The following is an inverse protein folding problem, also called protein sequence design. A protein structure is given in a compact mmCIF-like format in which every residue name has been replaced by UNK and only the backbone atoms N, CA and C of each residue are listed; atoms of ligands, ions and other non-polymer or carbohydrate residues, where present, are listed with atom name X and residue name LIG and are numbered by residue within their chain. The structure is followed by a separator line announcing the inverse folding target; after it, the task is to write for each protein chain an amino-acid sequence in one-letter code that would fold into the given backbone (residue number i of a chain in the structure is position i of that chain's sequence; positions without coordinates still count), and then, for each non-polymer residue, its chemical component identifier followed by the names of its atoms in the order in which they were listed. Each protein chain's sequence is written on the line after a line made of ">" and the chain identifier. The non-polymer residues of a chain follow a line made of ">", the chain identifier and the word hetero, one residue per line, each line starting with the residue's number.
data_IF_747151519757
#
_entry.id   IF_747151519757
#
_cell.length_a   1.000
_cell.length_b   1.000
_cell.length_c   1.000
_cell.angle_alpha   90.00
_cell.angle_beta   90.00
_cell.angle_gamma   90.00
#
_symmetry.space_group_name_H-M   'P 1'
#
loop_
_entity.id
_entity.type
_entity.pdbx_description
1 polymer ?
#
# COMPACT_ATOMS: atom_id res chain seq x y z
N UNK A 1 38.58 51.05 -23.67
CA UNK A 1 38.29 50.13 -22.71
C UNK A 1 36.98 49.52 -23.07
N UNK A 2 37.06 47.94 -23.53
CA UNK A 2 36.55 46.99 -23.80
C UNK A 2 36.11 46.25 -22.61
N UNK A 3 34.31 46.21 -21.85
CA UNK A 3 34.24 45.75 -20.61
C UNK A 3 33.73 44.52 -20.85
N UNK A 4 34.37 43.92 -20.67
CA UNK A 4 34.20 41.95 -20.63
C UNK A 4 33.04 41.51 -18.94
N UNK A 5 32.01 41.78 -19.26
CA UNK A 5 30.86 41.13 -19.23
C UNK A 5 31.03 39.86 -18.87
N UNK A 6 31.30 39.26 -17.42
CA UNK A 6 31.13 38.14 -17.32
C UNK A 6 30.10 37.70 -16.76
N UNK A 7 29.16 36.64 -17.69
CA UNK A 7 27.81 35.92 -17.15
C UNK A 7 27.97 35.05 -16.47
N UNK A 8 27.88 34.99 -15.16
CA UNK A 8 28.18 34.09 -13.81
C UNK A 8 26.84 33.33 -13.86
N UNK A 9 27.18 32.21 -15.07
CA UNK A 9 25.74 30.89 -14.90
C UNK A 9 25.55 30.33 -13.35
N UNK A 10 24.79 31.27 -12.61
CA UNK A 10 24.23 30.46 -11.28
C UNK A 10 23.86 29.33 -11.70
N UNK A 11 24.36 27.94 -11.73
CA UNK A 11 23.81 26.88 -11.36
C UNK A 11 22.85 26.54 -10.24
N UNK A 12 21.83 27.18 -10.93
CA UNK A 12 20.97 26.50 -9.26
C UNK A 12 20.56 24.92 -9.76
N UNK A 13 20.88 23.98 -8.35
CA UNK A 13 21.03 23.27 -8.35
C UNK A 13 19.15 22.77 -8.65
N UNK A 14 19.40 21.71 -9.91
CA UNK A 14 18.41 21.15 -10.20
C UNK A 14 17.73 20.32 -8.79
N UNK A 15 16.42 20.61 -8.41
CA UNK A 15 15.84 19.75 -7.43
C UNK A 15 15.74 18.55 -8.50
N UNK A 16 16.45 17.33 -7.95
CA UNK A 16 16.16 15.88 -8.34
C UNK A 16 14.64 15.31 -8.44
N UNK A 17 14.18 16.09 -9.12
CA UNK A 17 12.37 15.49 -8.93
C UNK A 17 12.67 14.77 -10.87
N UNK A 18 11.88 13.58 -10.23
CA UNK A 18 11.56 12.73 -11.05
C UNK A 18 10.55 12.99 -12.13
N UNK A 19 11.19 12.83 -13.73
CA UNK A 19 9.98 13.22 -14.65
C UNK A 19 9.05 12.08 -14.37
N UNK A 20 7.50 12.40 -14.79
CA UNK A 20 6.44 11.28 -14.44
C UNK A 20 6.79 10.39 -15.85
N UNK A 21 6.58 9.39 -15.96
CA UNK A 21 6.75 8.41 -16.93
C UNK A 21 5.38 8.13 -17.49
N UNK A 22 5.30 7.85 -18.50
CA UNK A 22 4.61 7.90 -19.60
C UNK A 22 2.83 6.73 -19.47
N UNK A 23 3.43 6.35 -18.54
CA UNK A 23 2.36 5.03 -18.40
C UNK A 23 1.53 5.44 -16.87
N UNK A 24 2.48 6.39 -16.22
CA UNK A 24 1.79 6.63 -14.71
C UNK A 24 0.91 8.34 -15.42
N UNK A 25 1.54 9.35 -15.54
CA UNK A 25 0.81 10.23 -16.79
C UNK A 25 -0.30 9.64 -17.30
N UNK A 26 -0.99 8.36 -18.22
CA UNK A 26 -1.44 8.05 -18.32
C UNK A 26 -2.89 7.57 -17.05
N UNK A 27 -2.26 6.63 -16.05
CA UNK A 27 -2.64 6.64 -15.19
C UNK A 27 -3.45 7.86 -14.42
N UNK A 28 -2.55 8.68 -13.54
CA UNK A 28 -2.83 9.94 -13.38
C UNK A 28 -4.21 10.49 -13.65
N UNK A 29 -4.19 10.50 -15.31
CA UNK A 29 -5.38 11.66 -15.82
C UNK A 29 -6.55 10.42 -16.09
N UNK A 30 -6.35 9.29 -16.29
CA UNK A 30 -7.56 8.49 -16.64
C UNK A 30 -8.37 8.18 -15.28
N UNK A 31 -7.48 8.00 -14.40
CA UNK A 31 -8.42 7.36 -12.61
C UNK A 31 -8.63 9.11 -12.34
N UNK A 32 -7.97 9.99 -12.14
CA UNK A 32 -8.61 11.64 -12.07
C UNK A 32 -9.81 12.01 -12.65
N UNK A 33 -10.09 11.52 -13.72
CA UNK A 33 -11.45 11.62 -14.69
C UNK A 33 -12.81 11.19 -14.35
N UNK A 34 -12.60 9.75 -13.47
CA UNK A 34 -13.81 8.90 -13.09
C UNK A 34 -13.23 8.82 -11.88
N UNK A 35 -14.73 7.80 -11.40
CA UNK A 35 -15.14 7.24 -10.07
C UNK A 35 -14.34 5.88 -10.05
N UNK A 36 -13.74 5.63 -8.58
CA UNK A 36 -12.99 4.32 -8.30
C UNK A 36 -14.35 3.38 -8.69
N UNK A 37 -13.83 2.75 -9.34
CA UNK A 37 -14.73 1.18 -9.38
C UNK A 37 -15.18 0.06 -8.12
N UNK A 38 -13.69 -0.48 -8.02
CA UNK A 38 -12.89 -0.92 -6.92
C UNK A 38 -13.09 -0.32 -5.52
N UNK A 39 -13.42 0.52 -5.48
CA UNK A 39 -13.78 0.87 -3.67
C UNK A 39 -13.39 0.42 -2.99
N UNK A 40 -12.18 0.20 -2.07
CA UNK A 40 -11.65 -0.26 -1.12
C UNK A 40 -12.30 0.06 0.47
N UNK A 41 -12.35 1.36 0.37
CA UNK A 41 -12.98 1.76 1.45
C UNK A 41 -13.28 3.12 1.26
N UNK A 42 -14.19 4.03 1.97
CA UNK A 42 -14.63 5.68 1.88
C UNK A 42 -14.88 6.13 3.21
N UNK A 43 -15.28 7.28 2.52
CA UNK A 43 -16.03 8.20 4.15
C UNK A 43 -14.97 8.47 4.97
N UNK A 44 -13.50 8.92 4.41
CA UNK A 44 -12.80 9.81 4.75
C UNK A 44 -12.55 10.80 4.63
N UNK A 45 -11.90 11.60 5.18
CA UNK A 45 -11.34 13.04 5.39
C UNK A 45 -9.84 13.27 4.72
N UNK A 46 -9.98 14.80 4.05
CA UNK A 46 -8.48 14.87 3.71
C UNK A 46 -7.57 16.48 4.60
N UNK A 47 -7.86 15.89 5.78
CA UNK A 47 -7.90 16.96 7.36
C UNK A 47 -9.15 18.29 6.58
N UNK A 48 -9.92 18.45 5.85
CA UNK A 48 -10.38 19.53 5.33
C UNK A 48 -12.24 19.31 6.16
N UNK A 49 -12.83 19.93 5.17
CA UNK A 49 -14.71 20.05 5.23
C UNK A 49 -15.14 18.67 4.45
N UNK A 50 -15.50 17.69 4.95
CA UNK A 50 -15.92 16.25 4.31
C UNK A 50 -15.68 15.27 4.57
N UNK A 51 -15.95 14.52 4.25
CA UNK A 51 -15.61 12.62 4.23
C UNK A 51 -16.08 12.40 2.91
N UNK A 52 -15.49 13.06 1.66
CA UNK A 52 -15.27 12.35 0.55
C UNK A 52 -14.11 11.55 -0.22
N UNK A 53 -13.02 11.51 0.79
CA UNK A 53 -12.03 10.74 0.52
C UNK A 53 -12.38 9.05 0.64
N UNK A 54 -11.56 8.25 0.02
CA UNK A 54 -11.54 6.74 -0.04
C UNK A 54 -10.36 6.20 -0.45
N UNK A 55 -10.21 5.05 -0.86
CA UNK A 55 -8.83 4.09 -0.62
C UNK A 55 -9.68 3.54 -1.97
N UNK A 56 -8.89 3.30 -3.18
CA UNK A 56 -9.17 2.82 -4.52
C UNK A 56 -8.43 1.66 -5.15
N UNK A 57 -8.53 0.59 -5.12
CA UNK A 57 -7.98 -0.68 -6.03
C UNK A 57 -8.35 -0.54 -7.59
N UNK A 58 -8.82 0.01 -7.88
CA UNK A 58 -8.77 -0.30 -9.89
C UNK A 58 -7.34 -0.10 -10.70
N UNK A 59 -6.34 -0.50 -9.95
CA UNK A 59 -4.63 -0.39 -10.50
C UNK A 59 -4.24 -1.75 -9.83
N UNK A 60 -4.51 -2.90 -10.63
CA UNK A 60 -3.71 -4.10 -10.26
C UNK A 60 -2.23 -4.23 -9.46
N UNK A 61 -2.59 -4.53 -8.39
CA UNK A 61 -0.70 -4.37 -7.63
C UNK A 61 -1.00 -3.05 -6.66
N UNK A 62 -1.83 -2.14 -7.06
CA UNK A 62 -1.85 -1.22 -6.14
C UNK A 62 -3.15 -0.30 -5.50
N UNK A 63 -3.01 0.21 -4.73
CA UNK A 63 -3.90 0.96 -3.54
C UNK A 63 -3.54 2.75 -3.60
N UNK A 64 -4.59 3.39 -4.06
CA UNK A 64 -4.26 4.61 -4.38
C UNK A 64 -5.35 5.72 -3.79
N UNK A 65 -4.91 6.82 -3.18
CA UNK A 65 -5.99 7.91 -2.46
C UNK A 65 -7.09 8.35 -3.30
N UNK A 66 -8.39 9.18 -3.63
CA UNK A 66 -9.21 9.58 -4.62
C UNK A 66 -10.18 10.19 -3.87
N UNK A 67 -10.81 11.11 -4.11
CA UNK A 67 -12.07 11.45 -4.24
C UNK A 67 -13.18 10.83 -4.63
N UNK A 68 -14.26 10.32 -3.57
CA UNK A 68 -15.37 9.22 -3.87
C UNK A 68 -16.74 10.19 -4.42
N UNK A 69 -16.82 10.79 -4.19
CA UNK A 69 -18.61 11.87 -4.05
C UNK A 69 -18.65 12.28 -5.59
N UNK A 70 -17.64 12.41 -6.27
CA UNK A 70 -17.74 13.66 -7.67
C UNK A 70 -16.45 12.88 -8.91
N UNK A 71 -15.65 11.56 -8.24
CA UNK A 71 -14.50 12.02 -8.88
C UNK A 71 -14.11 13.35 -9.29
N UNK A 72 -12.49 12.75 -10.08
CA UNK A 72 -12.33 14.71 -10.56
C UNK A 72 -11.10 15.03 -9.81
N UNK A 73 -10.81 14.56 -8.77
CA UNK A 73 -10.16 14.72 -7.68
C UNK A 73 -9.25 13.68 -6.81
N UNK A 74 -7.90 14.21 -6.59
CA UNK A 74 -7.43 13.10 -5.44
C UNK A 74 -7.06 13.62 -4.37
N UNK A 75 -5.87 13.91 -3.69
CA UNK A 75 -5.89 14.13 -1.68
C UNK A 75 -4.95 15.53 -2.47
N UNK A 76 -4.53 16.02 -1.38
CA UNK A 76 -4.26 17.06 -0.90
C UNK A 76 -2.90 16.56 -0.39
N UNK A 77 -2.20 17.04 0.12
CA UNK A 77 -0.76 17.09 1.28
C UNK A 77 -0.94 18.22 2.75
N UNK A 78 -1.41 16.67 3.55
CA UNK A 78 -1.08 17.60 4.95
C UNK A 78 0.30 17.47 5.52
N UNK A 79 0.72 17.59 6.44
CA UNK A 79 2.00 17.20 7.02
C UNK A 79 2.11 16.27 8.39
N UNK A 80 2.60 15.29 8.36
CA UNK A 80 3.01 14.86 8.95
C UNK A 80 4.21 14.89 9.78
N UNK A 81 4.48 14.49 10.93
CA UNK A 81 5.73 15.54 11.84
C UNK A 81 6.03 14.45 12.61
N UNK A 82 5.48 12.95 12.73
CA UNK A 82 5.37 11.86 13.51
C UNK A 82 6.68 11.12 13.60
N UNK A 83 7.54 10.60 14.43
CA UNK A 83 8.80 9.73 14.49
C UNK A 83 9.89 10.86 15.22
N UNK A 84 11.16 10.60 14.76
CA UNK A 84 12.43 11.00 15.44
C UNK A 84 12.31 12.45 15.21
N UNK A 85 12.68 13.27 15.90
CA UNK A 85 12.93 14.76 15.84
C UNK A 85 11.53 15.66 15.04
N UNK A 86 10.57 15.26 15.93
CA UNK A 86 9.24 15.90 15.51
C UNK A 86 8.94 17.25 15.78
N UNK A 87 9.67 17.46 16.65
CA UNK A 87 9.51 19.32 17.13
C UNK A 87 10.65 19.99 16.74
N UNK A 88 11.72 19.74 15.62
CA UNK A 88 12.78 20.21 14.75
C UNK A 88 12.11 20.64 13.40
N UNK A 89 13.25 21.48 13.10
CA UNK A 89 13.03 22.32 11.98
C UNK A 89 11.76 22.54 11.47
N UNK A 90 11.10 22.20 10.11
CA UNK A 90 9.99 22.33 9.56
C UNK A 90 8.82 22.07 10.58
N UNK A 91 9.07 21.20 11.21
CA UNK A 91 8.16 20.61 12.59
C UNK A 91 8.00 21.39 13.32
N UNK A 92 8.68 22.11 13.65
CA UNK A 92 8.65 23.05 15.00
C UNK A 92 7.41 23.67 15.70
N UNK A 93 6.56 23.86 14.71
CA UNK A 93 4.82 24.55 14.71
C UNK A 93 3.97 23.37 14.80
N UNK A 94 4.47 22.21 14.86
CA UNK A 94 3.01 21.07 14.87
C UNK A 94 2.85 20.68 16.71
N UNK A 95 1.33 21.09 16.02
CA UNK A 95 1.04 20.76 17.46
C UNK A 95 0.34 19.61 18.05
N UNK A 96 -0.05 18.59 16.86
CA UNK A 96 -0.30 17.29 16.99
C UNK A 96 0.86 15.99 16.82
N UNK A 97 2.15 16.35 16.50
CA UNK A 97 3.13 15.83 16.00
C UNK A 97 3.67 14.31 17.42
N UNK A 98 3.56 13.41 16.73
CA UNK A 98 3.75 12.15 18.14
C UNK A 98 5.42 11.75 18.15
N UNK A 99 6.18 11.38 19.23
CA UNK A 99 7.74 11.01 19.05
C UNK A 99 7.89 9.58 18.15
N UNK A 100 6.82 9.37 17.77
CA UNK A 100 6.70 7.77 17.87
C UNK A 100 5.76 7.74 15.77
N UNK A 101 6.24 6.68 14.89
CA UNK A 101 5.48 6.54 13.63
C UNK A 101 5.20 5.10 14.08
N UNK A 102 4.12 5.14 13.33
CA UNK A 102 3.17 3.33 13.45
C UNK A 102 4.73 1.99 13.14
N UNK A 103 6.08 2.32 12.68
CA UNK A 103 6.15 1.11 12.07
C UNK A 103 7.73 1.95 13.09
N UNK A 104 7.83 2.22 14.20
CA UNK A 104 9.15 2.32 14.53
C UNK A 104 9.64 1.15 15.47
N UNK A 105 9.18 0.43 15.64
CA UNK A 105 9.88 -1.09 15.99
C UNK A 105 10.24 -1.59 15.02
N UNK A 106 10.11 -1.73 13.46
CA UNK A 106 10.48 -2.66 12.74
C UNK A 106 11.84 -1.59 11.85
N UNK A 107 11.54 -0.39 11.74
CA UNK A 107 12.89 0.48 11.27
C UNK A 107 13.87 0.28 12.66
N UNK A 108 14.17 0.09 13.47
CA UNK A 108 15.09 -0.49 14.76
C UNK A 108 15.96 -1.40 13.95
N UNK A 109 15.09 -2.46 13.55
CA UNK A 109 16.38 -3.06 12.59
C UNK A 109 17.22 -2.97 11.92
N UNK A 110 17.06 -1.70 11.28
CA UNK A 110 17.61 -0.89 9.50
C UNK A 110 18.73 -0.12 10.97
N UNK A 111 18.65 0.00 12.17
CA UNK A 111 19.60 1.18 13.16
C UNK A 111 19.42 2.39 12.99
N UNK A 112 17.96 2.64 12.73
CA UNK A 112 17.52 4.24 13.54
C UNK A 112 16.38 4.10 14.39
N UNK A 113 16.32 4.87 15.37
CA UNK A 113 15.40 4.62 16.18
C UNK A 113 13.93 4.54 15.64
N UNK A 114 13.75 5.69 15.07
CA UNK A 114 12.42 5.51 14.07
C UNK A 114 12.52 6.11 12.61
N UNK A 115 11.44 6.40 12.04
CA UNK A 115 11.67 7.39 10.97
C UNK A 115 12.17 8.99 11.05
N UNK A 116 12.49 9.98 10.85
CA UNK A 116 12.70 11.38 10.76
C UNK A 116 11.80 11.65 10.33
N UNK A 117 10.89 12.58 10.20
CA UNK A 117 10.10 13.44 9.40
C UNK A 117 10.63 14.30 8.57
N UNK A 118 12.14 14.95 9.08
CA UNK A 118 12.66 15.83 8.10
C UNK A 118 13.44 15.60 6.99
N UNK A 119 13.73 13.74 7.47
CA UNK A 119 14.94 13.08 6.87
C UNK A 119 14.16 11.91 5.81
N UNK A 120 13.24 11.35 6.21
CA UNK A 120 12.83 10.34 5.52
C UNK A 120 10.90 10.42 4.60
N UNK A 121 11.25 10.51 3.32
CA UNK A 121 10.22 10.72 2.47
C UNK A 121 8.64 9.86 3.03
N UNK A 122 8.42 9.64 4.26
CA UNK A 122 6.97 9.04 4.18
C UNK A 122 5.89 9.31 3.69
N UNK A 123 4.78 8.46 3.65
CA UNK A 123 2.99 8.44 3.67
C UNK A 123 2.29 7.96 4.94
N UNK A 124 1.61 8.72 5.39
CA UNK A 124 0.57 8.47 6.39
C UNK A 124 -0.63 7.56 5.26
N UNK A 125 -0.66 6.15 5.68
CA UNK A 125 -1.66 5.38 4.58
C UNK A 125 -2.41 4.43 5.76
N UNK A 126 -3.32 4.69 5.56
CA UNK A 126 -4.32 3.64 6.77
C UNK A 126 -5.02 4.65 7.38
N UNK A 127 -6.11 4.19 8.49
CA UNK A 127 -7.15 4.41 9.13
C UNK A 127 -6.74 3.30 10.46
N UNK A 128 -6.38 3.65 11.24
CA UNK A 128 -6.94 2.86 12.51
C UNK A 128 -7.52 3.84 13.69
N UNK A 129 -7.79 2.93 14.31
CA UNK A 129 -8.69 3.47 15.92
C UNK A 129 -9.75 3.95 15.63
N UNK A 130 -10.20 4.63 14.80
CA UNK A 130 -12.08 5.16 13.83
C UNK A 130 -12.13 4.50 13.34
N UNK A 131 -13.68 5.16 13.17
CA UNK A 131 -14.45 4.65 12.07
C UNK A 131 -15.33 6.03 10.98
N UNK A 132 -14.88 5.45 9.74
CA UNK A 132 -14.25 3.94 9.06
C UNK A 132 -12.83 3.99 9.26
N UNK A 133 -12.34 2.79 8.61
CA UNK A 133 -10.92 2.52 9.34
C UNK A 133 -10.57 1.72 7.96
N UNK A 134 -9.38 1.44 7.96
CA UNK A 134 -8.80 1.27 6.71
C UNK A 134 -7.13 0.27 6.95
N UNK A 135 -7.08 -0.75 6.65
CA UNK A 135 -6.00 -1.62 6.85
C UNK A 135 -4.52 -2.08 5.78
N UNK A 136 -4.07 -1.20 5.50
CA UNK A 136 -3.36 -1.44 3.59
C UNK A 136 -3.11 -2.91 3.91
N UNK A 137 -2.32 -3.45 4.77
CA UNK A 137 -1.95 -4.80 5.01
C UNK A 137 -2.88 -5.79 4.78
N UNK A 138 -4.11 -5.17 5.26
CA UNK A 138 -5.45 -6.86 4.74
C UNK A 138 -5.50 -6.33 2.91
N UNK A 139 -5.25 -5.47 2.31
CA UNK A 139 -5.60 -5.49 1.07
C UNK A 139 -3.92 -5.75 0.05
N UNK A 140 -3.11 -6.49 1.01
CA UNK A 140 -1.56 -6.96 0.17
C UNK A 140 -0.54 -6.27 0.46
N UNK A 141 -1.16 -4.72 0.54
CA UNK A 141 0.81 -4.05 0.98
C UNK A 141 1.25 -4.48 2.05
N UNK A 142 2.36 -4.09 2.72
CA UNK A 142 3.91 -4.49 3.64
C UNK A 142 4.03 -3.46 3.59
N UNK A 143 4.24 -3.24 5.37
CA UNK A 143 4.71 -2.18 6.08
C UNK A 143 6.21 -1.67 5.31
N UNK A 144 6.12 -0.40 5.44
CA UNK A 144 7.51 0.63 4.32
C UNK A 144 7.87 -0.24 2.98
N UNK A 145 6.36 -0.63 2.13
CA UNK A 145 6.45 -1.10 0.96
C UNK A 145 6.84 0.52 0.68
N UNK A 146 7.51 1.06 -0.51
CA UNK A 146 7.73 2.18 -1.22
C UNK A 146 6.43 2.65 -2.01
N UNK A 147 6.11 3.33 -2.11
CA UNK A 147 5.27 4.21 -2.25
C UNK A 147 5.80 5.59 -3.61
N UNK A 148 4.93 5.05 -4.88
CA UNK A 148 5.31 6.03 -5.53
C UNK A 148 3.83 7.63 -5.55
N UNK A 149 4.77 8.70 -5.65
CA UNK A 149 4.02 10.03 -4.94
C UNK A 149 3.83 10.75 -6.52
N UNK A 150 2.70 11.40 -7.00
CA UNK A 150 2.70 12.26 -8.10
C UNK A 150 2.16 13.43 -7.74
N UNK A 151 3.02 14.71 -7.49
CA UNK A 151 2.94 16.09 -7.10
C UNK A 151 3.57 17.20 -7.92
N UNK A 152 2.78 18.67 -7.88
CA UNK A 152 4.07 19.66 -8.59
C UNK A 152 4.04 19.14 -10.20
N UNK A 153 3.65 18.12 -10.86
CA UNK A 153 3.67 17.74 -11.87
C UNK A 153 5.33 16.86 -12.04
N UNK A 154 5.52 16.24 -10.69
CA UNK A 154 7.23 15.60 -10.87
C UNK A 154 6.32 14.24 -9.82
N UNK A 155 7.07 13.09 -10.23
CA UNK A 155 7.22 11.60 -9.97
C UNK A 155 8.47 12.13 -8.64
N UNK A 156 7.49 11.55 -7.04
CA UNK A 156 9.03 10.91 -6.16
C UNK A 156 8.70 9.94 -5.51
N UNK A 157 9.44 9.50 -4.68
CA UNK A 157 9.25 8.37 -3.83
C UNK A 157 9.25 7.84 -2.67
N UNK A 158 8.31 7.89 -1.73
CA UNK A 158 8.87 7.46 -0.17
C UNK A 158 8.23 6.04 -0.01
N UNK A 159 7.46 5.44 1.36
CA UNK A 159 7.17 4.47 2.04
C UNK A 159 6.23 4.84 2.57
N UNK A 160 5.34 4.00 3.09
CA UNK A 160 4.27 3.84 3.80
C UNK A 160 5.26 3.53 5.54
N UNK A 161 5.00 4.50 6.20
CA UNK A 161 5.98 4.93 7.44
C UNK A 161 5.17 5.30 8.11
N UNK A 162 3.87 5.34 8.34
CA UNK A 162 3.06 5.53 9.09
C UNK A 162 1.67 5.29 8.88
N UNK A 163 0.82 5.43 9.81
CA UNK A 163 -1.08 4.85 9.82
C UNK A 163 -1.45 5.96 11.22
N UNK A 164 -2.77 6.61 10.54
CA UNK A 164 -3.40 7.82 10.86
C UNK A 164 -4.20 7.06 11.39
N UNK A 165 -4.40 7.71 13.32
CA UNK A 165 -5.04 7.49 14.38
C UNK A 165 -6.37 7.89 14.05
N UNK A 166 -6.95 8.62 13.04
CA UNK A 166 -7.96 9.23 12.75
C UNK A 166 -8.66 9.11 11.47
N UNK A 167 -9.62 9.39 11.12
CA UNK A 167 -10.15 9.24 9.81
C UNK A 167 -9.70 10.13 8.59
N UNK A 168 -9.02 10.81 8.76
CA UNK A 168 -8.31 11.82 7.64
C UNK A 168 -6.89 11.32 6.83
N UNK A 169 -6.67 11.38 5.53
CA UNK A 169 -6.07 10.94 4.52
C UNK A 169 -5.41 12.00 4.03
N UNK A 170 -4.24 11.90 2.99
CA UNK A 170 -3.73 12.33 2.39
C UNK A 170 -2.58 13.37 3.51
N UNK A 171 -1.92 12.95 4.28
CA UNK A 171 -1.27 13.12 5.27
C UNK A 171 0.33 11.99 5.02
N UNK A 172 1.49 13.34 4.70
CA UNK A 172 2.93 12.81 4.53
C UNK A 172 3.75 13.42 5.10
N UNK A 173 5.00 12.85 5.27
CA UNK A 173 6.32 13.27 5.94
C UNK A 173 6.60 14.61 5.72
N UNK A 174 6.79 15.77 6.53
CA UNK A 174 7.43 17.23 5.75
C UNK A 174 8.17 17.24 5.41
N UNK A 175 9.35 15.85 5.02
CA UNK A 175 10.06 15.95 3.96
C UNK A 175 10.03 15.56 2.58
N UNK A 176 8.90 15.09 2.61
CA UNK A 176 8.33 14.66 1.30
C UNK A 176 7.66 15.57 0.92
N UNK A 177 6.66 16.81 1.87
CA UNK A 177 5.72 17.84 1.04
C UNK A 177 6.89 18.88 0.52
N UNK A 178 8.02 18.78 1.04
CA UNK A 178 9.09 20.00 0.64
C UNK A 178 10.03 19.79 -0.81
N UNK A 179 9.85 18.47 -0.89
CA UNK A 179 9.85 17.23 -1.92
C UNK A 179 9.35 17.95 -3.01
N UNK A 180 7.60 17.62 -2.85
CA UNK A 180 6.59 17.85 -3.75
C UNK A 180 6.35 19.41 -4.07
N UNK A 181 6.80 20.41 -3.58
CA UNK A 181 6.01 21.56 -3.16
C UNK A 181 7.42 22.58 -2.36
N UNK A 182 8.33 22.62 -3.32
CA UNK A 182 9.70 23.17 -2.48
C UNK A 182 9.82 25.04 -2.57
N UNK A 183 8.21 25.70 -3.37
CA UNK A 183 8.56 26.76 -3.35
C UNK A 183 7.12 27.46 -2.54
N UNK A 184 6.63 26.10 -2.09
CA UNK A 184 5.85 26.69 -0.84
C UNK A 184 6.18 26.91 0.45
N UNK A 185 5.17 27.47 1.43
CA UNK A 185 5.93 27.90 2.76
C UNK A 185 5.21 26.56 3.65
N UNK A 186 5.94 25.34 3.27
CA UNK A 186 5.75 24.36 3.92
C UNK A 186 5.93 23.96 5.39
N UNK A 187 5.31 23.78 6.32
CA UNK A 187 5.50 24.06 7.89
C UNK A 187 4.68 22.91 8.68
N UNK A 188 4.72 22.16 9.84
CA UNK A 188 4.37 21.16 10.58
C UNK A 188 2.80 21.47 10.76
N UNK A 189 2.50 22.76 10.38
CA UNK A 189 0.99 23.19 10.75
C UNK A 189 0.17 23.85 9.21
N UNK A 190 1.13 23.48 8.47
CA UNK A 190 0.81 24.16 6.76
C UNK A 190 1.40 23.26 5.78
N UNK A 191 -0.19 22.46 4.90
CA UNK A 191 0.11 21.77 4.02
C UNK A 191 -0.06 22.59 2.38
N UNK A 192 -0.10 21.54 1.86
CA UNK A 192 -0.73 21.74 0.76
C UNK A 192 -2.26 21.30 0.00
N UNK A 193 -2.76 21.87 -0.25
CA UNK A 193 -4.26 22.10 0.05
C UNK A 193 -5.32 21.76 -1.43
N UNK A 194 -4.94 21.62 -2.35
CA UNK A 194 -5.04 21.56 -3.61
C UNK A 194 -5.18 20.28 -4.07
N UNK A 195 -6.01 19.57 -4.32
CA UNK A 195 -6.40 17.96 -4.30
C UNK A 195 -5.79 17.43 -5.71
N UNK A 196 -4.77 17.93 -6.00
CA UNK A 196 -4.08 17.28 -7.00
C UNK A 196 -2.48 16.38 -6.93
N UNK A 197 -2.58 15.59 -5.92
CA UNK A 197 -1.38 14.74 -5.42
C UNK A 197 -2.01 13.05 -5.06
N UNK A 198 -1.33 12.43 -6.42
CA UNK A 198 -1.73 11.14 -5.97
C UNK A 198 -0.61 10.41 -5.26
N UNK A 199 -1.56 9.99 -4.68
CA UNK A 199 -0.36 8.34 -3.87
C UNK A 199 -0.26 7.38 -4.17
N UNK A 200 0.37 6.49 -4.37
CA UNK A 200 -0.34 5.19 -5.07
C UNK A 200 1.16 4.13 -4.39
N UNK A 201 0.23 3.40 -3.54
CA UNK A 201 0.96 2.19 -2.59
C UNK A 201 1.02 1.07 -3.45
N UNK A 202 2.33 0.49 -3.54
CA UNK A 202 2.63 -0.88 -4.17
C UNK A 202 2.05 -2.12 -3.20
N UNK A 203 1.31 -3.02 -3.88
CA UNK A 203 1.04 -4.35 -3.14
C UNK A 203 2.76 -5.21 -3.42
N UNK A 204 2.39 -6.13 -2.11
CA UNK A 204 3.17 -7.37 -2.75
C UNK A 204 4.61 -7.39 -1.39
N UNK A 205 5.03 -8.52 -1.03
CA UNK A 205 6.76 -8.14 -0.45
C UNK A 205 7.72 -7.27 -1.68
N UNK A 206 7.84 -7.92 -3.11
CA UNK A 206 8.36 -7.30 -3.56
C UNK A 206 8.63 -5.49 -3.58
N UNK A 207 7.50 -5.26 -2.96
CA UNK A 207 7.31 -3.71 -2.76
C UNK A 207 8.57 -2.71 -1.12
N UNK A 208 8.57 -4.09 -0.24
CA UNK A 208 9.41 -3.32 0.76
C UNK A 208 10.84 -3.25 0.34
N UNK A 209 11.66 -2.28 0.18
CA UNK A 209 13.25 -2.08 0.21
C UNK A 209 14.43 -3.11 1.04
N UNK A 210 13.39 -3.28 2.35
CA UNK A 210 14.27 -3.66 3.66
C UNK A 210 15.46 -3.20 3.29
N UNK A 211 16.77 -3.45 3.54
CA UNK A 211 17.92 -3.42 3.78
C UNK A 211 18.64 -2.67 2.82
N UNK A 212 18.44 -2.23 1.70
CA UNK A 212 18.98 -1.48 0.29
C UNK A 212 18.11 -0.14 0.32
N UNK A 213 17.20 0.11 1.20
CA UNK A 213 17.05 1.64 1.51
C UNK A 213 18.10 1.86 2.62
N UNK A 214 18.64 3.76 2.38
CA UNK A 214 19.85 4.11 2.76
C UNK A 214 19.09 4.76 3.80
N UNK A 215 18.33 3.82 5.16
CA UNK A 215 17.70 4.14 6.42
C UNK A 215 18.28 5.39 7.24
N UNK A 216 19.90 5.22 6.95
CA UNK A 216 20.71 6.25 7.53
C UNK A 216 21.26 7.42 7.08
N UNK A 217 20.21 7.78 6.19
CA UNK A 217 20.12 9.13 5.15
C UNK A 217 20.46 10.21 6.32
N UNK A 218 20.89 11.18 5.19
CA UNK A 218 21.09 12.88 6.29
C UNK A 218 20.32 13.60 5.34
N UNK A 219 19.58 13.33 4.64
CA UNK A 219 18.24 14.41 3.54
C UNK A 219 17.57 13.31 3.31
N UNK A 220 16.39 14.01 2.51
CA UNK A 220 15.07 13.47 2.02
C UNK A 220 15.45 12.77 0.47
N UNK A 221 16.45 13.73 -0.49
CA UNK A 221 16.88 13.22 -1.61
C UNK A 221 17.90 11.84 -1.56
N UNK A 222 18.91 11.96 -0.79
CA UNK A 222 19.51 10.48 -0.37
C UNK A 222 18.95 9.39 -0.08
N UNK A 223 17.36 9.54 0.84
CA UNK A 223 16.92 8.43 1.20
C UNK A 223 15.92 8.03 -0.24
N UNK A 224 15.50 9.11 -0.57
CA UNK A 224 14.37 8.75 -1.83
C UNK A 224 15.26 8.37 -3.30
N UNK A 225 16.13 8.80 -3.32
CA UNK A 225 17.30 8.18 -4.27
C UNK A 225 17.93 6.44 -3.85
N UNK A 226 17.67 6.20 -2.87
CA UNK A 226 17.93 4.85 -2.49
C UNK A 226 17.30 3.60 -2.10
N UNK A 227 16.15 4.23 -2.45
CA UNK A 227 14.26 3.31 -3.36
C UNK A 227 13.88 3.66 -4.44
N UNK A 228 14.81 4.68 -5.36
CA UNK A 228 14.20 5.20 -6.58
C UNK A 228 13.95 3.97 -7.67
N UNK A 229 15.22 3.10 -7.61
CA UNK A 229 15.57 1.96 -8.65
C UNK A 229 14.24 0.76 -8.59
N UNK A 230 13.53 0.72 -7.03
CA UNK A 230 12.75 0.07 -6.65
C UNK A 230 11.06 0.29 -7.06
N UNK A 231 11.25 1.84 -6.52
CA UNK A 231 10.14 2.41 -7.47
C UNK A 231 9.90 2.61 -8.85
N UNK A 232 10.90 2.81 -9.67
CA UNK A 232 10.81 2.67 -11.28
C UNK A 232 10.37 1.49 -11.55
N UNK A 233 10.94 0.08 -11.19
CA UNK A 233 10.52 -0.97 -11.51
C UNK A 233 9.07 -0.96 -11.25
N UNK A 234 8.24 -0.80 -9.88
CA UNK A 234 7.33 -0.57 -8.97
C UNK A 234 5.95 -0.19 -10.36
N UNK A 235 6.51 1.10 -10.75
CA UNK A 235 5.78 1.85 -11.93
C UNK A 235 5.76 1.21 -13.25
N UNK A 236 6.49 1.30 -13.29
CA UNK A 236 6.79 0.09 -14.78
C UNK A 236 5.98 -0.92 -14.83
N UNK A 237 5.63 -1.64 -13.81
CA UNK A 237 4.50 -2.65 -14.07
C UNK A 237 2.88 -2.27 -13.85
N UNK A 238 2.80 -1.03 -13.46
CA UNK A 238 1.48 -0.26 -13.60
C UNK A 238 0.83 -0.30 -15.08
N UNK A 239 -0.42 -0.90 -14.61
CA UNK A 239 -0.83 -0.87 -16.43
C UNK A 239 -0.68 -1.99 -16.95
N UNK A 240 0.40 -2.92 -16.98
CA UNK A 240 0.63 -4.48 -17.91
C UNK A 240 0.27 -5.57 -17.25
N UNK A 241 -1.06 -5.37 -16.73
CA UNK A 241 -1.73 -6.80 -15.97
C UNK A 241 -2.90 -7.60 -17.36
N UNK A 242 -3.29 -6.18 -18.16
CA UNK A 242 -4.06 -6.90 -19.67
C UNK A 242 -3.39 -7.73 -20.59
N UNK A 243 -1.73 -8.60 -20.36
CA UNK A 243 -1.29 -9.19 -21.16
C UNK A 243 -1.23 -10.81 -20.31
N UNK A 244 -2.06 -10.47 -19.14
CA UNK A 244 -1.77 -12.22 -18.62
C UNK A 244 -3.13 -12.89 -18.54
N UNK A 245 -3.86 -13.02 -19.44
CA UNK A 245 -5.26 -13.97 -20.08
C UNK A 245 -5.11 -13.95 -21.37
N UNK A 246 -4.95 -15.65 -21.33
CA UNK A 246 -5.01 -16.04 -22.93
C UNK A 246 -3.63 -16.65 -23.50
N UNK A 247 -2.83 -17.00 -22.97
CA UNK A 247 -2.19 -18.19 -23.93
C UNK A 247 -3.24 -18.98 -23.73
N UNK A 248 -4.03 -19.33 -24.68
CA UNK A 248 -4.81 -20.61 -24.86
C UNK A 248 -4.07 -21.27 -25.65
N UNK A 249 -3.26 -22.47 -25.18
CA UNK A 249 -2.68 -23.21 -26.09
C UNK A 249 -3.57 -24.30 -27.36
N UNK A 250 -3.81 -22.98 -28.42
CA UNK A 250 -3.53 -23.70 -29.70
C UNK A 250 -2.66 -24.80 -30.01
N UNK A 251 -3.13 -25.96 -29.97
CA UNK A 251 -2.22 -27.19 -30.35
C UNK A 251 -2.45 -27.53 -31.92
N UNK A 252 -1.19 -26.80 -32.43
CA UNK A 252 -1.38 -26.74 -33.74
C UNK A 252 -0.28 -27.95 -34.22
N UNK A 253 -1.13 -29.32 -35.01
CA UNK A 253 -1.43 -30.25 -34.82
C UNK A 253 0.26 -30.19 -36.23
N UNK A 254 1.49 -30.34 -35.58
CA UNK A 254 2.59 -30.95 -36.63
C UNK A 254 2.79 -32.48 -37.01
N UNK A 255 2.11 -32.79 -37.88
CA UNK A 255 2.04 -34.56 -38.21
C UNK A 255 3.56 -34.34 -38.94
N UNK A 256 4.44 -35.34 -38.42
CA UNK A 256 6.08 -35.55 -38.56
C UNK A 256 5.99 -37.14 -38.89
N UNK A 257 5.67 -37.84 -39.32
CA UNK A 257 5.31 -39.03 -39.94
C UNK A 257 7.05 -39.79 -39.12
N UNK A 258 6.45 -40.70 -38.84
CA UNK A 258 7.50 -41.54 -38.05
C UNK A 258 7.22 -43.09 -38.38
N UNK A 259 7.65 -43.76 -38.93
CA UNK A 259 7.51 -44.98 -39.58
C UNK A 259 8.18 -46.23 -38.84
N UNK A 260 6.89 -46.48 -38.02
CA UNK A 260 6.51 -48.01 -37.40
C UNK A 260 5.82 -49.07 -37.78
N UNK A 261 7.01 -50.05 -38.06
CA UNK A 261 6.48 -51.61 -38.79
C UNK A 261 5.76 -52.30 -37.91
N UNK A 262 3.97 -52.84 -37.49
CA UNK A 262 3.94 -54.22 -37.17
C UNK A 262 2.70 -54.38 -37.82
N UNK A 263 3.10 -55.49 -38.90
CA UNK A 263 2.65 -56.70 -39.35
C UNK A 263 1.02 -57.01 -38.98
N UNK A 264 0.24 -57.53 -40.27
CA UNK A 264 -1.06 -58.26 -40.36
C UNK A 264 -1.97 -59.07 -39.19
N UNK A 265 -2.64 -58.68 -38.54
CA UNK A 265 -4.15 -59.59 -39.16
C UNK A 265 -5.22 -59.16 -39.19
N UNK A 266 -5.90 -59.63 -40.26
CA UNK A 266 -7.30 -59.34 -40.94
C UNK A 266 -8.75 -59.96 -39.56
N UNK A 267 -9.75 -59.20 -39.49
CA UNK A 267 -10.66 -59.34 -39.78
C UNK A 267 -12.23 -58.79 -39.29
N UNK A 268 -12.79 -57.77 -39.88
CA UNK A 268 -14.48 -57.63 -40.03
C UNK A 268 -15.02 -57.99 -38.67
N UNK A 269 -15.84 -56.90 -38.40
CA UNK A 269 -17.39 -56.98 -37.82
C UNK A 269 -17.99 -55.83 -37.25
N UNK A 270 -19.32 -55.67 -37.55
CA UNK A 270 -20.10 -54.43 -37.76
C UNK A 270 -21.03 -54.28 -36.46
N UNK A 271 -21.36 -52.94 -36.13
CA UNK A 271 -22.64 -52.87 -35.61
C UNK A 271 -23.03 -53.01 -33.93
N UNK A 272 -23.45 -51.97 -33.27
CA UNK A 272 -24.31 -51.33 -33.29
C UNK A 272 -24.98 -50.83 -31.53
N UNK A 273 -24.93 -49.94 -31.36
CA UNK A 273 -26.28 -49.55 -30.26
C UNK A 273 -25.81 -48.54 -28.95
N UNK A 274 -26.12 -47.65 -29.14
CA UNK A 274 -26.05 -46.30 -27.93
C UNK A 274 -27.73 -47.12 -26.81
N UNK A 275 -28.02 -46.24 -26.19
CA UNK A 275 -27.54 -45.44 -25.34
C UNK A 275 -28.18 -45.80 -23.79
N UNK A 276 -27.75 -44.89 -22.46
CA UNK A 276 -28.75 -44.41 -21.45
C UNK A 276 -29.48 -45.56 -20.23
N UNK A 277 -29.54 -44.38 -19.10
CA UNK A 277 -30.16 -44.73 -18.15
C UNK A 277 -29.70 -44.93 -16.90
N UNK A 278 -29.72 -43.48 -15.73
CA UNK A 278 -30.44 -42.91 -14.79
C UNK A 278 -30.52 -43.54 -13.23
N UNK A 279 -30.30 -42.58 -12.74
CA UNK A 279 -30.53 -42.68 -11.42
C UNK A 279 -30.65 -43.58 -10.08
N UNK A 280 -29.98 -43.02 -9.08
CA UNK A 280 -31.09 -43.24 -7.70
C UNK A 280 -30.23 -42.73 -6.65
N UNK A 281 -30.58 -41.73 -5.86
CA UNK A 281 -30.17 -41.02 -4.52
C UNK A 281 -29.57 -42.55 -3.36
N UNK A 282 -28.90 -41.41 -2.50
CA UNK A 282 -28.87 -41.54 -1.39
C UNK A 282 -29.82 -42.60 -0.11
N UNK A 283 -28.59 -43.35 0.76
CA UNK A 283 -29.08 -43.50 1.97
C UNK A 283 -27.84 -43.75 2.96
N UNK A 284 -28.19 -42.40 4.17
CA UNK A 284 -27.40 -42.80 5.36
C UNK A 284 -27.53 -44.12 5.82
N UNK A 285 -26.00 -44.47 6.29
CA UNK A 285 -26.59 -45.32 7.31
C UNK A 285 -25.21 -44.97 8.34
N UNK A 286 -25.62 -44.51 9.76
CA UNK A 286 -24.81 -44.30 10.98
C UNK A 286 -25.04 -46.41 11.68
N UNK A 287 -23.68 -46.58 12.68
CA UNK A 287 -23.77 -47.85 12.79
C UNK A 287 -22.50 -48.14 13.27
N UNK A 288 -21.70 -48.60 14.11
CA UNK A 288 -21.65 -47.91 15.43
C UNK A 288 -20.00 -48.72 15.95
N UNK A 289 -19.10 -47.93 16.94
CA UNK A 289 -17.83 -48.75 17.55
C UNK A 289 -17.66 -49.85 17.83
N UNK A 290 -16.22 -49.94 17.76
CA UNK A 290 -15.77 -51.28 18.34
C UNK A 290 -14.21 -50.81 18.69
N UNK A 291 -14.06 -50.50 20.14
CA UNK A 291 -12.75 -50.11 21.06
C UNK A 291 -11.77 -51.36 20.44
N UNK A 292 -10.97 -50.64 19.90
CA UNK A 292 -9.05 -51.55 20.59
C UNK A 292 -8.05 -50.72 21.30
N UNK A 293 -8.01 -50.90 22.51
CA UNK A 293 -6.94 -49.99 23.32
C UNK A 293 -5.61 -50.15 22.80
N UNK A 294 -4.35 -49.20 23.44
CA UNK A 294 -3.33 -49.41 23.67
C UNK A 294 -2.43 -48.98 22.43
N UNK A 295 -1.78 -47.77 23.01
CA UNK A 295 -1.06 -46.68 23.19
C UNK A 295 -0.80 -45.62 23.70
N UNK A 296 -0.34 -45.38 24.57
CA UNK A 296 0.07 -43.97 25.71
C UNK A 296 0.76 -43.03 25.42
N UNK A 297 0.13 -41.76 25.03
CA UNK A 297 0.82 -40.57 25.79
C UNK A 297 -0.24 -39.58 26.20
N UNK A 298 -0.03 -38.68 27.36
CA UNK A 298 -0.97 -38.29 27.69
C UNK A 298 -0.55 -36.43 28.39
N UNK A 299 -1.64 -35.65 27.72
CA UNK A 299 -2.01 -34.40 28.11
C UNK A 299 -1.14 -33.51 27.96
N UNK A 300 -2.12 -32.27 27.62
CA UNK A 300 -2.50 -31.27 27.97
C UNK A 300 -3.25 -30.24 27.46
N UNK A 301 -4.53 -30.01 28.14
CA UNK A 301 -5.71 -29.56 27.35
C UNK A 301 -5.67 -27.93 27.22
N UNK A 302 -6.38 -26.97 26.27
CA UNK A 302 -7.33 -26.10 26.44
C UNK A 302 -6.90 -25.38 27.68
N UNK A 303 -6.56 -24.12 27.92
CA UNK A 303 -7.10 -22.80 28.57
C UNK A 303 -7.36 -21.58 27.67
N UNK A 304 -8.31 -20.95 28.30
CA UNK A 304 -9.00 -19.38 28.30
C UNK A 304 -10.40 -19.81 27.27
N UNK A 305 -11.13 -19.62 27.98
CA UNK A 305 -12.32 -19.23 28.15
C UNK A 305 -12.90 -19.30 30.02
N UNK A 306 -13.13 -18.02 30.32
CA UNK A 306 -13.74 -17.84 31.74
C UNK A 306 -12.56 -17.38 32.46
N UNK A 307 -13.26 -16.57 32.83
CA UNK A 307 -11.76 -15.58 33.82
C UNK A 307 -12.64 -14.19 34.25
N UNK A 308 -13.86 -13.49 34.16
CA UNK A 308 -14.58 -12.52 35.38
C UNK A 308 -13.79 -11.04 35.10
N UNK A 309 -14.84 -10.26 34.65
CA UNK A 309 -15.94 -9.24 35.18
C UNK A 309 -15.78 -9.89 36.76
N UNK A 310 -15.01 -8.71 37.59
CA UNK A 310 -15.46 -8.37 38.58
C UNK A 310 -14.32 -6.41 38.83
N UNK A 311 -15.13 -5.48 38.73
CA UNK A 311 -15.02 -4.52 39.61
C UNK A 311 -15.57 -3.37 38.64
N UNK A 312 -16.75 -3.07 38.74
CA UNK A 312 -17.24 -1.55 38.96
C UNK A 312 -17.51 -1.65 40.84
N UNK A 313 -16.92 -0.15 40.80
CA UNK A 313 -17.40 0.67 42.29
C UNK A 313 -15.46 1.38 42.80
N UNK A 314 -15.60 2.39 42.50
CA UNK A 314 -15.15 3.34 43.56
C UNK A 314 -15.57 4.74 42.41
N UNK A 315 -16.24 5.51 42.43
CA UNK A 315 -16.65 6.32 42.63
C UNK A 315 -16.98 7.35 43.71
N UNK A 316 -16.20 7.90 44.92
CA UNK A 316 -16.70 9.21 44.90
C UNK A 316 -16.09 10.13 45.82
N UNK A 317 -16.13 11.48 45.83
CA UNK A 317 -15.30 12.89 46.88
C UNK A 317 -14.07 12.46 47.40
N UNK A 318 -13.37 13.35 47.53
CA UNK A 318 -13.00 14.91 47.96
C UNK A 318 -12.99 15.66 47.25
N UNK A 319 -13.46 16.86 47.04
CA UNK A 319 -13.72 18.04 46.02
C UNK A 319 -12.52 19.22 46.57
N UNK A 320 -12.78 20.06 45.56
CA UNK A 320 -12.31 21.51 45.59
C UNK A 320 -10.91 21.32 45.35
N UNK A 321 -9.89 22.56 44.81
CA UNK A 321 -10.26 23.97 44.73
C UNK A 321 -9.34 24.61 43.96
N UNK A 322 -9.88 25.56 43.19
CA UNK A 322 -9.01 26.96 42.62
C UNK A 322 -8.52 26.67 41.11
N UNK A 323 -8.42 27.84 39.72
CA UNK A 323 -8.31 27.88 38.67
C UNK A 323 -8.39 26.74 37.35
#
# INVERSE_FOLDING_TARGET
>A
MQVLSTLILCSAGLALAYEVPTNLQEIYKSHKAVKCDNLLAKGFSDGGKGTDMGYCGDIDGAIFLHSTSKGGAYADMDVDCDGANNSEGGCSNDPSGLGVTAFQDEVKHFGIKDLDANIHPYVVLGNEEHKPSFMPDKHGMEHLSVMAIVCGGQLHYGIWGDTNGGTSTGEASISLAKLCFPEEDITGDSGHSEKDVLYIGFTGKSAVPGSKADWKAKDSKTFEKSIKSLGDKLVAGLGSARSKSSIKASGSSFTTSVRTTTTTSTKSGASSGAPAGTSKACRNRLGPLRHSLISLRVCIDRACEEGALARLLAMDRSAMLFC
#
